data_IF_351040397715
#
_entry.id   IF_351040397715
#
_cell.length_a   1.000
_cell.length_b   1.000
_cell.length_c   1.000
_cell.angle_alpha   90.00
_cell.angle_beta   90.00
_cell.angle_gamma   90.00
#
_symmetry.space_group_name_H-M   'P 1'
#
loop_
_entity.id
_entity.type
_entity.pdbx_description
1 polymer ?
#
# COMPACT_ATOMS: atom_id res chain seq x y z
N UNK A 1 -14.27 -6.41 -0.15
CA UNK A 1 -12.79 -7.11 0.35
C UNK A 1 -11.84 -6.98 1.08
N UNK A 2 -10.90 -8.16 1.77
CA UNK A 2 -9.96 -7.52 2.26
C UNK A 2 -8.54 -7.48 1.87
N UNK A 3 -7.84 -6.64 2.44
CA UNK A 3 -6.59 -6.48 1.90
C UNK A 3 -5.49 -6.72 3.01
N UNK A 4 -4.57 -7.72 1.92
CA UNK A 4 -3.48 -7.63 2.95
C UNK A 4 -2.16 -7.78 2.36
N UNK A 5 -0.63 -7.28 3.13
CA UNK A 5 0.42 -7.67 2.43
C UNK A 5 0.90 -9.01 3.10
N UNK A 6 1.79 -9.44 2.69
CA UNK A 6 3.06 -10.37 3.38
C UNK A 6 3.91 -10.61 3.07
N UNK A 7 5.18 -11.19 3.92
CA UNK A 7 6.19 -11.02 4.39
C UNK A 7 6.94 -11.32 3.07
N UNK A 8 6.15 -12.71 2.23
CA UNK A 8 6.73 -12.92 1.12
C UNK A 8 6.76 -11.79 -0.08
N UNK A 9 6.80 -10.44 0.10
CA UNK A 9 6.07 -9.42 -0.74
C UNK A 9 5.07 -9.55 -1.97
N UNK A 10 4.07 -10.28 -1.56
CA UNK A 10 2.63 -10.56 -2.14
C UNK A 10 1.74 -9.85 -1.53
N UNK A 11 1.02 -8.84 -1.94
CA UNK A 11 -0.21 -8.07 -1.91
C UNK A 11 -1.25 -8.36 -2.23
N UNK A 12 -2.29 -8.92 -1.45
CA UNK A 12 -3.54 -10.07 -1.54
C UNK A 12 -4.20 -8.76 -1.62
N UNK A 13 -5.96 -9.23 -2.19
CA UNK A 13 -7.28 -8.76 -2.29
C UNK A 13 -8.06 -9.79 -2.00
N UNK A 14 -8.81 -10.11 -1.18
CA UNK A 14 -9.50 -11.12 -0.91
C UNK A 14 -11.13 -10.71 -1.07
N UNK A 15 -11.76 -12.01 -1.51
CA UNK A 15 -13.16 -11.82 -1.12
C UNK A 15 -13.62 -11.97 0.07
N UNK A 16 -14.34 -11.07 0.95
CA UNK A 16 -15.25 -11.37 2.01
C UNK A 16 -16.22 -12.49 2.12
N UNK A 17 -16.58 -12.69 1.54
CA UNK A 17 -17.93 -13.42 1.13
C UNK A 17 -17.32 -15.11 1.32
N UNK A 18 -16.14 -15.34 0.84
CA UNK A 18 -15.84 -16.99 0.04
C UNK A 18 -14.00 -16.91 0.40
N UNK A 19 -13.12 -16.23 0.74
CA UNK A 19 -11.98 -15.96 0.93
C UNK A 19 -11.41 -16.06 -0.15
N UNK A 20 -11.64 -15.95 -1.58
CA UNK A 20 -10.80 -16.19 -2.52
C UNK A 20 -10.18 -15.12 -3.07
N UNK A 21 -9.00 -15.20 -3.73
CA UNK A 21 -8.07 -14.28 -4.51
C UNK A 21 -9.00 -13.43 -5.49
N UNK A 22 -9.13 -11.99 -5.53
CA UNK A 22 -9.63 -11.24 -6.24
C UNK A 22 -8.29 -11.03 -7.37
N UNK A 23 -7.29 -10.62 -6.52
CA UNK A 23 -5.93 -10.07 -7.43
C UNK A 23 -4.86 -10.00 -6.17
N UNK A 24 -4.07 -9.77 -6.93
CA UNK A 24 -2.32 -10.00 -6.30
C UNK A 24 -1.73 -9.19 -6.74
N UNK A 25 -0.60 -8.61 -6.11
CA UNK A 25 0.08 -7.43 -6.55
C UNK A 25 1.46 -7.80 -5.88
N UNK A 26 2.65 -8.68 -6.76
CA UNK A 26 4.09 -9.00 -6.39
C UNK A 26 4.65 -7.42 -6.21
N UNK A 27 4.60 -7.20 -5.31
CA UNK A 27 5.73 -6.01 -4.86
C UNK A 27 7.61 -6.35 -4.42
N UNK A 28 7.74 -7.40 -4.39
CA UNK A 28 8.98 -8.01 -4.21
C UNK A 28 9.66 -7.93 -2.81
N UNK A 29 8.89 -7.12 -1.88
CA UNK A 29 9.76 -6.89 -1.22
C UNK A 29 8.92 -6.84 -0.10
N UNK A 30 8.85 -7.17 1.38
CA UNK A 30 8.07 -6.67 2.37
C UNK A 30 7.77 -6.23 2.81
N UNK A 31 6.05 -6.87 3.54
CA UNK A 31 5.05 -6.01 3.75
C UNK A 31 5.20 -5.79 5.06
N UNK A 32 5.20 -4.99 5.48
CA UNK A 32 4.66 -5.13 7.05
C UNK A 32 3.60 -4.35 7.56
N UNK A 33 3.52 -3.52 7.05
CA UNK A 33 2.52 -2.10 7.96
C UNK A 33 1.03 -2.69 7.14
N UNK A 34 0.06 -2.26 7.71
CA UNK A 34 -1.28 -1.89 6.70
C UNK A 34 -1.42 -1.34 5.43
N UNK A 35 -2.41 -1.55 5.15
CA UNK A 35 -2.86 -1.04 3.71
C UNK A 35 -3.63 0.10 4.17
N UNK A 36 -3.83 1.75 3.44
CA UNK A 36 -5.30 2.16 3.65
C UNK A 36 -5.95 2.46 2.44
N UNK A 37 -7.18 2.29 2.19
CA UNK A 37 -8.03 2.14 1.56
C UNK A 37 -8.57 3.81 1.28
N UNK A 38 -8.65 4.62 0.23
CA UNK A 38 -8.78 6.17 -0.01
C UNK A 38 -8.88 6.89 -1.27
N UNK A 39 -9.95 7.01 -1.54
CA UNK A 39 -9.91 7.41 -3.00
C UNK A 39 -10.14 6.58 -3.89
N UNK A 40 -10.67 5.11 -3.73
CA UNK A 40 -10.79 4.39 -5.20
C UNK A 40 -9.46 3.66 -4.86
N UNK A 41 -8.22 4.06 -4.46
CA UNK A 41 -6.92 3.31 -4.34
C UNK A 41 -6.43 2.67 -3.32
N UNK A 42 -5.42 1.65 -3.31
CA UNK A 42 -5.16 1.38 -1.56
C UNK A 42 -3.66 1.56 -1.66
N UNK A 43 -3.16 2.13 -0.29
CA UNK A 43 -1.68 2.46 -0.10
C UNK A 43 -0.91 1.97 0.43
N UNK A 44 -0.07 0.87 0.49
CA UNK A 44 1.01 0.34 1.42
C UNK A 44 2.37 0.44 0.96
N UNK A 45 3.16 0.80 2.08
CA UNK A 45 5.06 0.85 1.77
C UNK A 45 5.15 -0.65 2.29
N UNK A 46 7.00 -0.58 1.80
CA UNK A 46 7.22 -2.02 1.38
C UNK A 46 8.93 -1.69 2.51
N UNK A 47 9.21 -2.61 2.60
CA UNK A 47 10.68 -2.99 3.35
C UNK A 47 11.45 -1.75 2.49
N UNK A 48 11.80 -2.01 1.36
CA UNK A 48 12.66 -1.19 0.18
C UNK A 48 12.48 0.07 0.30
N UNK A 49 11.56 1.28 1.00
CA UNK A 49 11.15 1.89 0.98
C UNK A 49 10.28 2.71 -0.21
N UNK A 50 9.40 1.66 -0.78
CA UNK A 50 8.79 2.17 -1.64
C UNK A 50 7.44 2.40 -1.10
N UNK A 51 7.15 3.55 -1.66
CA UNK A 51 5.26 3.70 -1.29
C UNK A 51 4.09 3.61 -2.70
N UNK A 52 3.25 2.50 -2.47
CA UNK A 52 2.85 2.05 -3.40
C UNK A 52 1.02 2.31 -3.74
N UNK A 53 1.02 2.85 -4.77
CA UNK A 53 -0.61 3.18 -4.96
C UNK A 53 -1.26 2.42 -6.06
N UNK A 54 -2.48 1.35 -5.97
CA UNK A 54 -3.06 0.35 -6.63
C UNK A 54 -4.40 0.89 -6.99
N UNK A 55 -4.89 0.85 -8.03
CA UNK A 55 -6.32 0.78 -7.64
C UNK A 55 -7.09 -0.39 -7.18
N UNK A 56 -7.75 -0.04 -6.54
CA UNK A 56 -8.73 -1.15 -5.46
C UNK A 56 -9.63 -2.46 -6.28
N UNK A 57 -9.83 -1.63 -7.52
CA UNK A 57 -10.77 -3.32 -8.07
C UNK A 57 -10.03 -3.80 -8.66
N UNK A 58 -9.25 -3.35 -9.24
CA UNK A 58 -7.67 -4.21 -10.39
C UNK A 58 -6.42 -4.45 -9.97
N UNK A 59 -6.10 -3.79 -8.76
CA UNK A 59 -4.73 -3.85 -8.12
C UNK A 59 -3.57 -3.58 -8.95
N UNK A 60 -4.22 -2.91 -10.19
CA UNK A 60 -3.11 -2.49 -11.08
C UNK A 60 -2.25 -1.31 -10.29
N UNK A 61 -0.95 -0.91 -10.82
CA UNK A 61 -0.39 -0.28 -9.87
C UNK A 61 -0.73 1.77 -10.94
N UNK A 62 -1.03 2.55 -10.03
CA UNK A 62 -1.10 3.82 -9.99
C UNK A 62 -0.03 4.61 -10.40
N UNK A 63 0.89 4.37 -9.47
CA UNK A 63 2.25 4.83 -9.14
C UNK A 63 2.90 4.57 -8.46
N UNK A 64 4.26 5.19 -8.02
CA UNK A 64 4.63 4.28 -6.44
C UNK A 64 6.21 5.37 -6.24
N UNK A 65 6.61 5.79 -5.26
CA UNK A 65 7.14 6.38 -5.02
C UNK A 65 8.20 6.27 -3.89
N UNK A 66 9.77 6.04 -4.24
CA UNK A 66 10.83 5.69 -3.64
C UNK A 66 11.23 6.64 -2.73
N UNK A 67 11.13 5.97 -1.48
CA UNK A 67 11.66 6.67 0.34
C UNK A 67 13.43 6.52 0.27
N UNK A 68 13.92 7.23 1.40
CA UNK A 68 15.38 6.71 1.37
C UNK A 68 15.55 5.69 2.60
N UNK A 69 14.16 5.10 2.90
CA UNK A 69 14.12 4.04 3.92
C UNK A 69 12.72 3.12 4.40
N UNK A 70 13.44 2.21 5.03
CA UNK A 70 11.56 1.32 4.55
C UNK A 70 10.79 1.98 5.60
N UNK A 71 9.78 1.68 4.88
CA UNK A 71 8.22 1.97 5.41
C UNK A 71 7.65 0.82 5.85
N UNK A 72 7.43 0.73 7.64
CA UNK A 72 6.89 0.00 8.20
C UNK A 72 5.51 0.36 9.16
N UNK A 73 5.16 1.60 8.79
CA UNK A 73 3.40 2.01 9.51
C UNK A 73 2.34 1.86 8.42
N UNK A 74 1.43 2.29 8.96
CA UNK A 74 0.53 2.31 8.48
C UNK A 74 0.23 3.69 7.64
N UNK A 75 -0.01 3.88 6.35
CA UNK A 75 -0.40 5.22 6.18
C UNK A 75 -1.70 6.08 6.51
N UNK A 76 -1.96 7.29 6.62
CA UNK A 76 -3.38 7.99 6.78
C UNK A 76 -3.70 8.51 6.28
N UNK A 77 -5.04 8.96 5.62
CA UNK A 77 -5.55 9.75 4.87
C UNK A 77 -6.79 10.76 5.31
N UNK A 78 -6.14 12.08 4.74
CA UNK A 78 -7.40 13.05 5.35
C UNK A 78 -7.48 13.80 3.97
N UNK A 79 -9.03 13.69 3.71
CA UNK A 79 -9.07 14.35 2.42
C UNK A 79 -9.06 14.03 0.66
N UNK A 80 -8.35 14.64 -0.07
CA UNK A 80 -7.49 14.48 -1.01
C UNK A 80 -5.95 14.29 -0.85
N UNK A 81 -5.55 13.66 0.62
CA UNK A 81 -3.90 13.59 1.05
C UNK A 81 -3.86 12.10 1.44
N UNK A 82 -2.78 11.60 1.30
CA UNK A 82 -2.53 10.55 2.01
C UNK A 82 -1.22 10.91 2.42
N UNK A 83 -0.48 10.27 3.51
CA UNK A 83 0.34 10.42 4.25
C UNK A 83 1.60 9.34 5.07
N UNK A 84 2.69 9.13 4.90
CA UNK A 84 3.16 7.70 5.59
C UNK A 84 4.63 8.68 5.89
N UNK A 85 5.62 7.89 6.68
CA UNK A 85 6.22 7.65 7.19
C UNK A 85 7.45 7.04 7.04
N UNK A 86 8.76 7.54 7.09
CA UNK A 86 10.02 6.50 6.37
C UNK A 86 10.80 6.41 7.46
N UNK A 87 11.84 5.51 7.51
CA UNK A 87 12.86 5.76 7.72
C UNK A 87 13.94 5.97 7.55
N UNK A 88 13.90 7.13 6.37
CA UNK A 88 14.95 8.12 6.26
C UNK A 88 14.44 9.66 6.65
N UNK A 89 14.07 9.37 8.01
CA UNK A 89 13.28 10.72 9.46
C UNK A 89 12.44 11.19 8.36
N UNK A 90 11.59 11.09 7.27
CA UNK A 90 10.95 12.19 6.69
C UNK A 90 9.85 11.56 6.29
N UNK A 91 8.64 12.70 6.72
CA UNK A 91 7.24 12.14 6.35
C UNK A 91 6.81 13.00 5.17
N UNK A 92 6.15 11.81 4.46
CA UNK A 92 5.91 12.01 3.28
C UNK A 92 4.29 12.44 2.55
N UNK A 93 3.93 13.55 2.10
CA UNK A 93 2.81 13.69 1.85
C UNK A 93 2.14 13.37 0.16
N UNK A 94 1.13 12.82 -0.20
CA UNK A 94 0.95 12.86 -1.53
C UNK A 94 -0.81 12.61 -2.09
N UNK A 95 -0.73 13.40 -2.94
CA UNK A 95 -2.18 12.97 -3.65
C UNK A 95 -3.23 12.02 -3.50
N UNK A 96 -3.68 12.09 -3.43
CA UNK A 96 -4.73 10.33 -3.14
C UNK A 96 -5.68 10.09 -5.08
N UNK A 97 -5.90 11.85 -5.19
CA UNK A 97 -6.35 12.09 -6.37
C UNK A 97 -6.00 12.06 -7.32
#
# INVERSE_FOLDING_TARGET
MVFAGSADGIFYCLSISNGKEIWRYDCKEQISGSALIHKDSVFFGDSAGRFNCLEYKTGRIRWSYQTGGPITGAPAGAGEKVFTGSFDKNLYAFSAV
#
